data_IF_358590621644
#
_entry.id   IF_358590621644
#
_cell.length_a   1.000
_cell.length_b   1.000
_cell.length_c   1.000
_cell.angle_alpha   90.00
_cell.angle_beta   90.00
_cell.angle_gamma   90.00
#
_symmetry.space_group_name_H-M   'P 1'
#
loop_
_entity.id
_entity.type
_entity.pdbx_description
1 polymer ?
#
# COMPACT_ATOMS: atom_id res chain seq x y z
N UNK A 1 -18.22 35.81 43.68
CA UNK A 1 -16.98 36.29 42.15
C UNK A 1 -18.24 35.38 41.10
N UNK A 2 -18.72 36.51 40.49
CA UNK A 2 -19.63 35.84 39.42
C UNK A 2 -19.04 35.64 38.12
N UNK A 3 -18.83 34.08 38.01
CA UNK A 3 -18.30 33.22 37.05
C UNK A 3 -18.44 34.06 35.66
N UNK A 4 -17.80 34.77 35.15
CA UNK A 4 -17.81 35.13 33.76
C UNK A 4 -17.74 34.56 32.71
N UNK A 5 -17.73 33.23 32.85
CA UNK A 5 -17.29 31.90 31.98
C UNK A 5 -18.70 31.37 31.05
N UNK A 6 -18.75 31.09 29.90
CA UNK A 6 -19.69 30.66 29.34
C UNK A 6 -19.76 29.12 29.31
N UNK A 7 -19.81 28.67 30.22
CA UNK A 7 -20.04 27.19 30.47
C UNK A 7 -21.70 26.87 29.09
N UNK A 8 -21.21 25.36 29.00
CA UNK A 8 -22.31 24.72 28.26
C UNK A 8 -23.62 24.50 29.18
N UNK A 9 -24.64 24.72 28.52
CA UNK A 9 -25.79 24.14 29.61
C UNK A 9 -25.90 22.53 29.34
N UNK A 10 -26.36 21.81 30.77
CA UNK A 10 -26.34 20.55 30.91
C UNK A 10 -27.21 19.89 29.52
N UNK A 11 -28.04 20.16 29.25
CA UNK A 11 -27.80 19.86 27.54
C UNK A 11 -27.69 18.99 26.48
N UNK A 12 -26.49 20.14 26.52
CA UNK A 12 -25.39 20.04 25.25
C UNK A 12 -24.48 19.43 25.75
N UNK A 13 -24.25 19.26 27.01
CA UNK A 13 -23.26 18.37 27.33
C UNK A 13 -23.32 16.99 27.37
N UNK A 14 -24.96 16.30 27.39
CA UNK A 14 -25.85 14.92 27.46
C UNK A 14 -25.71 14.86 25.99
N UNK A 15 -26.02 16.12 25.15
CA UNK A 15 -26.74 15.79 23.69
C UNK A 15 -24.77 15.18 23.01
N UNK A 16 -24.09 16.17 23.16
CA UNK A 16 -22.99 16.43 22.41
C UNK A 16 -22.04 14.44 22.55
N UNK A 17 -22.11 13.75 23.29
CA UNK A 17 -21.34 12.55 23.20
C UNK A 17 -22.16 11.78 22.68
N UNK A 18 -23.26 11.75 22.49
CA UNK A 18 -24.51 10.89 22.08
C UNK A 18 -24.42 11.12 20.45
N UNK A 19 -23.95 12.16 20.11
CA UNK A 19 -23.96 12.66 18.78
C UNK A 19 -22.54 11.99 17.77
N UNK A 20 -21.61 11.43 18.90
CA UNK A 20 -20.41 10.82 18.07
C UNK A 20 -19.99 9.09 18.72
N UNK A 21 -21.32 8.96 19.67
CA UNK A 21 -21.23 7.77 19.45
C UNK A 21 -19.86 7.28 20.68
N UNK A 22 -20.25 8.43 21.99
CA UNK A 22 -19.34 8.68 22.81
C UNK A 22 -17.62 8.44 22.61
N UNK A 23 -17.31 8.54 21.28
CA UNK A 23 -16.06 8.37 20.75
C UNK A 23 -15.36 9.92 21.03
N UNK A 24 -13.87 9.64 21.38
CA UNK A 24 -13.00 11.04 21.00
C UNK A 24 -13.45 11.34 19.96
N UNK A 25 -13.41 12.58 19.12
CA UNK A 25 -13.54 13.70 18.32
C UNK A 25 -12.17 13.59 17.03
N UNK A 26 -11.05 13.83 18.15
CA UNK A 26 -9.80 13.40 16.95
C UNK A 26 -9.90 12.16 16.28
N UNK A 27 -9.99 12.46 15.09
CA UNK A 27 -9.64 11.36 14.16
C UNK A 27 -8.10 10.34 14.71
N UNK A 28 -7.39 10.51 14.61
CA UNK A 28 -6.42 9.70 15.19
C UNK A 28 -6.59 9.09 16.63
N UNK A 29 -7.52 9.99 17.49
CA UNK A 29 -7.47 9.29 18.52
C UNK A 29 -8.58 8.19 18.66
N UNK A 30 -10.06 8.82 18.35
CA UNK A 30 -11.45 7.90 18.49
C UNK A 30 -11.85 6.66 19.23
N UNK A 31 -10.98 6.55 20.75
CA UNK A 31 -10.86 6.17 21.89
C UNK A 31 -12.60 6.31 22.14
N UNK A 32 -12.84 5.28 22.73
CA UNK A 32 -14.00 5.33 23.67
C UNK A 32 -13.89 6.20 25.17
N UNK A 33 -14.92 7.14 25.35
CA UNK A 33 -15.07 7.73 26.81
C UNK A 33 -15.72 7.46 27.76
N UNK A 34 -16.53 6.40 27.52
CA UNK A 34 -17.60 5.79 27.91
C UNK A 34 -17.24 4.57 28.45
N UNK A 35 -17.41 3.61 29.81
CA UNK A 35 -17.53 2.68 30.13
C UNK A 35 -17.91 1.72 31.31
N UNK A 36 -18.18 0.66 31.58
CA UNK A 36 -18.47 0.33 32.83
C UNK A 36 -18.43 1.06 34.13
N UNK A 37 -18.93 0.60 35.31
CA UNK A 37 -18.13 0.63 36.57
C UNK A 37 -18.17 -0.25 37.27
N UNK A 38 -17.84 0.11 38.56
CA UNK A 38 -18.06 -1.37 39.26
C UNK A 38 -19.25 -1.11 39.56
N UNK A 39 -19.95 0.33 40.13
CA UNK A 39 -21.48 0.39 40.55
C UNK A 39 -22.23 0.30 39.80
N UNK A 40 -22.98 -0.86 39.83
CA UNK A 40 -24.08 -0.95 38.40
C UNK A 40 -24.84 -0.07 37.93
N UNK A 41 -25.00 1.03 38.50
CA UNK A 41 -26.29 1.64 38.02
C UNK A 41 -24.98 3.34 37.40
N UNK A 42 -24.19 3.14 37.47
CA UNK A 42 -23.20 4.06 37.20
C UNK A 42 -22.10 3.64 35.97
N UNK A 43 -21.77 4.73 35.09
CA UNK A 43 -20.88 4.15 34.02
C UNK A 43 -19.82 5.35 34.16
N UNK A 44 -18.79 5.17 33.78
CA UNK A 44 -17.12 5.46 34.07
C UNK A 44 -17.36 6.61 32.72
N UNK A 45 -17.07 7.80 33.14
CA UNK A 45 -16.85 8.64 31.49
C UNK A 45 -15.24 9.14 31.65
N UNK A 46 -14.93 9.70 30.78
CA UNK A 46 -13.40 10.28 30.71
C UNK A 46 -13.77 11.26 29.53
N UNK A 47 -14.69 11.84 28.98
CA UNK A 47 -14.75 12.65 27.72
C UNK A 47 -15.29 14.24 28.32
N UNK A 48 -14.68 15.08 27.75
CA UNK A 48 -14.93 16.34 27.79
C UNK A 48 -15.41 17.35 26.64
N UNK A 49 -16.87 18.08 27.27
CA UNK A 49 -17.62 19.02 26.43
C UNK A 49 -16.38 19.77 26.28
N UNK A 50 -15.35 19.96 25.18
CA UNK A 50 -14.58 21.17 24.93
C UNK A 50 -15.03 22.39 24.42
N UNK A 51 -14.95 23.33 24.29
CA UNK A 51 -15.29 24.72 23.52
C UNK A 51 -13.87 24.70 22.32
N UNK A 52 -14.61 24.91 21.02
CA UNK A 52 -14.05 25.34 20.13
C UNK A 52 -13.37 26.38 19.87
N UNK A 53 -13.69 27.85 20.34
CA UNK A 53 -13.46 29.16 20.54
C UNK A 53 -13.65 29.25 21.92
N UNK A 54 -13.21 29.84 23.20
CA UNK A 54 -12.89 29.69 24.30
C UNK A 54 -14.26 30.49 25.03
N UNK A 55 -15.07 30.01 26.04
CA UNK A 55 -16.23 30.61 26.55
C UNK A 55 -15.56 31.59 27.65
N UNK A 56 -14.65 32.49 27.84
CA UNK A 56 -14.69 33.49 28.00
C UNK A 56 -12.99 33.76 27.10
N UNK A 57 -12.98 35.89 27.82
CA UNK A 57 -11.68 36.55 27.13
C UNK A 57 -10.18 35.88 27.78
N UNK A 58 -9.48 35.56 26.91
CA UNK A 58 -8.00 35.10 27.63
C UNK A 58 -7.82 33.62 27.72
N UNK A 59 -8.96 32.68 27.08
CA UNK A 59 -9.07 31.61 26.51
C UNK A 59 -8.25 31.03 25.22
N UNK A 60 -8.12 30.00 24.75
CA UNK A 60 -7.70 29.51 23.92
C UNK A 60 -8.71 29.45 22.51
N UNK A 61 -8.29 29.92 21.46
CA UNK A 61 -9.09 30.92 20.28
C UNK A 61 -9.99 31.52 20.09
N UNK A 62 -9.99 32.48 21.22
CA UNK A 62 -11.07 33.01 22.18
C UNK A 62 -11.75 33.91 20.41
N UNK A 63 -12.66 34.25 20.41
CA UNK A 63 -13.51 35.20 19.14
C UNK A 63 -14.36 36.10 20.19
N UNK A 64 -13.99 37.72 19.82
CA UNK A 64 -14.39 38.50 20.58
C UNK A 64 -16.27 38.77 19.86
N UNK A 65 -16.42 38.16 18.77
CA UNK A 65 -17.35 38.93 17.87
C UNK A 65 -18.75 37.07 18.16
N UNK A 66 -18.42 36.66 19.21
CA UNK A 66 -19.50 35.55 19.60
C UNK A 66 -20.72 36.41 20.71
N UNK A 67 -22.33 36.08 20.90
CA UNK A 67 -22.40 36.39 21.67
C UNK A 67 -22.69 35.09 22.72
N UNK A 68 -22.95 35.41 23.69
CA UNK A 68 -23.19 34.58 24.90
C UNK A 68 -23.58 32.53 24.70
N UNK A 69 -24.97 33.11 23.56
CA UNK A 69 -25.64 31.74 23.30
C UNK A 69 -24.87 31.63 22.04
N UNK A 70 -24.20 31.84 21.60
CA UNK A 70 -23.38 31.67 20.38
C UNK A 70 -22.18 30.46 20.98
N UNK A 71 -21.49 31.14 21.70
CA UNK A 71 -20.56 30.57 23.12
C UNK A 71 -20.73 29.43 23.16
N UNK A 72 -22.14 29.44 23.98
CA UNK A 72 -22.28 28.03 24.78
C UNK A 72 -23.43 27.26 23.95
N UNK A 73 -23.40 27.58 22.67
CA UNK A 73 -23.77 26.73 21.34
C UNK A 73 -23.23 25.35 21.13
N UNK A 74 -23.75 24.41 20.84
CA UNK A 74 -23.13 22.94 20.53
C UNK A 74 -22.60 22.73 19.52
N UNK A 75 -22.86 24.04 18.72
CA UNK A 75 -21.96 24.13 17.81
C UNK A 75 -20.39 24.67 17.68
N UNK A 76 -20.73 25.10 18.94
CA UNK A 76 -19.18 25.61 19.21
C UNK A 76 -18.56 24.84 20.17
N UNK A 77 -19.21 23.40 20.24
CA UNK A 77 -18.79 22.25 21.11
C UNK A 77 -18.17 21.02 20.61
N UNK A 78 -17.05 20.70 21.08
CA UNK A 78 -16.48 19.19 20.56
C UNK A 78 -16.26 17.84 21.51
N UNK A 79 -16.50 16.62 21.45
CA UNK A 79 -16.45 15.98 22.43
C UNK A 79 -14.99 15.58 22.19
N UNK A 80 -14.11 15.37 23.27
CA UNK A 80 -13.34 14.95 23.31
C UNK A 80 -12.67 14.07 24.57
N UNK A 81 -12.05 13.16 24.99
CA UNK A 81 -10.93 12.79 25.83
C UNK A 81 -10.21 13.59 26.46
N UNK A 82 -10.29 13.58 27.96
CA UNK A 82 -9.22 14.09 28.79
C UNK A 82 -7.90 14.43 28.31
N UNK A 83 -7.53 13.56 27.87
CA UNK A 83 -6.03 14.29 27.13
C UNK A 83 -6.14 14.82 26.20
N UNK A 84 -7.04 14.60 25.29
CA UNK A 84 -7.09 15.18 23.98
C UNK A 84 -8.11 16.71 24.04
N UNK A 85 -8.80 16.58 24.84
CA UNK A 85 -9.05 17.93 25.34
C UNK A 85 -8.05 19.02 25.88
N UNK A 86 -7.36 18.73 26.82
CA UNK A 86 -5.60 19.44 27.58
C UNK A 86 -4.92 19.71 26.35
N UNK A 87 -4.79 18.53 25.30
CA UNK A 87 -4.17 18.58 23.55
C UNK A 87 -4.31 19.64 23.51
N UNK A 88 -5.94 20.21 22.69
CA UNK A 88 -5.78 21.24 22.15
C UNK A 88 -6.07 22.67 22.57
N UNK A 89 -6.09 23.04 23.66
CA UNK A 89 -6.18 23.84 24.73
C UNK A 89 -4.26 24.36 24.77
N UNK A 90 -3.45 23.18 24.68
CA UNK A 90 -1.89 23.68 25.07
C UNK A 90 -1.36 24.22 24.02
N UNK A 91 -2.03 23.53 22.87
CA UNK A 91 -1.07 23.97 21.29
C UNK A 91 -2.30 24.73 20.28
N UNK A 92 -2.76 25.72 20.83
CA UNK A 92 -3.89 26.68 20.14
C UNK A 92 -3.46 27.04 18.34
N UNK A 93 -2.36 26.95 18.15
CA UNK A 93 -1.70 27.41 17.09
C UNK A 93 -1.84 26.39 15.87
N UNK A 94 -1.53 25.04 16.75
CA UNK A 94 -1.57 23.89 15.72
C UNK A 94 -3.26 23.46 15.91
N UNK A 95 -3.55 23.66 16.70
CA UNK A 95 -5.17 23.13 16.58
C UNK A 95 -6.43 23.94 16.68
N UNK A 96 -6.02 24.90 15.44
CA UNK A 96 -7.38 25.50 14.95
C UNK A 96 -8.95 25.76 15.20
N UNK A 97 -9.59 26.46 15.05
CA UNK A 97 -10.77 26.46 15.09
C UNK A 97 -11.31 25.55 13.91
N UNK A 98 -10.41 25.77 12.70
CA UNK A 98 -11.27 25.01 11.02
C UNK A 98 -10.91 23.37 11.33
N UNK A 99 -9.88 23.13 12.08
CA UNK A 99 -9.48 21.88 12.34
C UNK A 99 -10.50 21.50 13.65
N UNK A 100 -10.48 21.90 14.63
CA UNK A 100 -11.05 21.15 15.49
C UNK A 100 -13.31 21.23 14.95
N UNK A 101 -13.81 21.74 14.30
CA UNK A 101 -14.58 22.04 13.18
C UNK A 101 -14.57 21.00 12.35
N UNK A 102 -13.49 20.85 11.48
CA UNK A 102 -13.25 19.96 10.81
C UNK A 102 -13.22 18.14 11.89
N UNK A 103 -12.80 18.21 12.86
CA UNK A 103 -12.73 17.03 13.53
C UNK A 103 -14.09 16.48 14.16
N UNK A 104 -14.81 17.54 14.32
CA UNK A 104 -16.08 17.58 14.70
C UNK A 104 -17.27 16.87 13.66
N UNK A 105 -17.64 17.61 12.61
CA UNK A 105 -18.04 17.24 11.16
C UNK A 105 -17.64 15.88 11.23
N UNK A 106 -16.52 15.44 11.05
CA UNK A 106 -15.81 13.75 10.48
C UNK A 106 -16.19 13.17 11.54
N UNK A 107 -16.13 13.55 12.94
CA UNK A 107 -16.83 12.45 13.96
C UNK A 107 -18.27 11.95 13.91
N UNK A 108 -19.31 12.94 13.60
CA UNK A 108 -20.40 13.15 13.74
C UNK A 108 -20.95 12.73 12.30
N UNK A 109 -20.29 12.48 11.59
CA UNK A 109 -20.71 11.79 10.02
C UNK A 109 -20.15 10.20 10.05
N UNK A 110 -18.73 9.88 10.76
CA UNK A 110 -18.47 8.75 10.81
C UNK A 110 -19.78 8.36 11.98
N UNK A 111 -20.29 8.98 13.01
CA UNK A 111 -20.94 8.84 13.61
C UNK A 111 -22.31 7.68 12.89
N UNK A 112 -22.90 8.63 12.02
CA UNK A 112 -24.19 8.38 11.32
C UNK A 112 -24.03 7.05 10.25
N UNK A 113 -22.59 7.54 9.45
CA UNK A 113 -22.50 6.10 8.84
C UNK A 113 -22.49 5.03 9.45
N UNK A 114 -22.04 4.73 10.54
CA UNK A 114 -22.25 3.45 11.50
C UNK A 114 -23.48 2.99 11.96
N UNK A 115 -24.12 4.59 12.39
CA UNK A 115 -25.74 3.46 12.74
C UNK A 115 -26.27 3.33 11.39
N UNK A 116 -26.22 3.90 10.58
CA UNK A 116 -26.71 3.13 8.99
C UNK A 116 -26.15 1.80 8.45
N UNK A 117 -25.20 1.61 8.85
CA UNK A 117 -24.16 0.16 8.63
C UNK A 117 -23.63 0.25 7.34
N UNK A 118 -23.23 1.91 6.98
CA UNK A 118 -22.10 2.36 6.21
C UNK A 118 -20.62 2.20 6.94
N UNK A 119 -20.67 2.09 7.77
CA UNK A 119 -19.04 1.68 8.54
C UNK A 119 -18.46 0.69 7.94
N UNK A 120 -18.25 0.25 6.86
CA UNK A 120 -17.53 -0.80 6.33
C UNK A 120 -16.08 -0.26 6.20
N UNK A 121 -15.35 -1.09 7.00
CA UNK A 121 -13.70 -0.80 6.69
C UNK A 121 -13.63 -0.52 5.40
N UNK A 122 -12.49 0.49 4.96
CA UNK A 122 -11.93 0.35 3.48
C UNK A 122 -10.99 -0.96 3.28
N UNK A 123 -11.46 -2.37 3.26
CA UNK A 123 -11.21 -3.52 3.19
C UNK A 123 -11.14 -3.44 1.61
N UNK A 124 -10.02 -3.62 0.81
CA UNK A 124 -10.15 -4.11 -0.60
C UNK A 124 -11.37 -5.21 -0.83
N UNK A 125 -12.42 -4.51 -1.23
CA UNK A 125 -13.69 -5.58 -1.55
C UNK A 125 -13.27 -6.39 -2.79
N UNK A 126 -12.18 -6.82 -3.16
CA UNK A 126 -12.13 -7.32 -4.30
C UNK A 126 -10.26 -8.18 -3.82
N UNK A 127 -10.19 -9.30 -4.75
CA UNK A 127 -8.82 -10.02 -4.83
C UNK A 127 -7.81 -8.51 -4.92
N UNK A 128 -6.70 -8.98 -4.18
CA UNK A 128 -5.65 -7.44 -4.24
C UNK A 128 -4.31 -8.46 -4.49
N UNK A 129 -3.73 -9.06 -5.89
CA UNK A 129 -2.84 -9.30 -6.44
C UNK A 129 -1.44 -8.97 -6.74
N UNK A 130 -0.35 -9.03 -5.78
CA UNK A 130 1.02 -8.63 -6.49
C UNK A 130 2.12 -9.81 -6.74
N UNK A 131 3.09 -9.36 -7.08
CA UNK A 131 4.11 -10.84 -7.74
C UNK A 131 5.43 -9.66 -7.16
N UNK A 132 6.52 -10.96 -6.71
CA UNK A 132 7.63 -10.98 -6.68
C UNK A 132 8.66 -11.89 -7.90
N UNK A 133 9.85 -11.16 -8.23
CA UNK A 133 10.63 -11.54 -8.95
C UNK A 133 11.88 -11.88 -8.22
N UNK A 134 11.85 -13.25 -7.69
CA UNK A 134 12.75 -13.77 -6.90
C UNK A 134 14.05 -14.43 -7.60
N UNK A 135 15.34 -13.68 -7.52
CA UNK A 135 16.60 -14.29 -8.31
C UNK A 135 16.97 -15.65 -7.64
N UNK A 136 17.20 -16.38 -8.32
CA UNK A 136 17.99 -18.09 -8.13
C UNK A 136 19.22 -17.92 -8.41
N UNK A 137 19.48 -18.31 -9.88
CA UNK A 137 21.03 -18.35 -10.29
C UNK A 137 20.83 -17.91 -11.46
N UNK A 138 22.08 -17.69 -12.51
CA UNK A 138 22.26 -17.61 -13.51
C UNK A 138 23.66 -18.30 -13.89
N UNK A 139 23.86 -18.15 -15.27
CA UNK A 139 25.29 -18.66 -15.85
C UNK A 139 25.40 -18.92 -17.49
N UNK A 140 26.64 -18.60 -17.75
CA UNK A 140 27.05 -18.75 -19.25
C UNK A 140 27.33 -20.12 -19.58
N UNK A 141 26.63 -20.12 -20.91
CA UNK A 141 26.80 -21.79 -21.04
C UNK A 141 27.63 -21.40 -22.75
N UNK A 142 28.91 -22.62 -23.18
CA UNK A 142 29.16 -21.76 -24.44
C UNK A 142 28.59 -23.28 -25.23
N UNK A 143 27.93 -22.10 -26.25
CA UNK A 143 27.50 -23.18 -27.33
C UNK A 143 28.14 -23.18 -28.41
N UNK A 144 29.68 -23.13 -28.18
CA UNK A 144 30.43 -22.91 -29.64
C UNK A 144 31.52 -21.99 -29.53
N UNK A 145 32.63 -22.41 -30.85
CA UNK A 145 33.39 -21.53 -31.07
C UNK A 145 32.84 -20.33 -32.26
N UNK A 146 32.93 -18.90 -32.35
CA UNK A 146 32.84 -18.53 -33.36
C UNK A 146 33.79 -18.76 -34.64
N UNK A 147 32.92 -18.18 -35.98
CA UNK A 147 33.81 -18.44 -37.07
C UNK A 147 34.73 -16.81 -37.20
N UNK A 148 34.57 -15.89 -36.28
CA UNK A 148 35.11 -14.99 -36.31
C UNK A 148 36.69 -15.08 -35.60
N UNK A 149 37.24 -15.95 -35.14
CA UNK A 149 38.33 -16.58 -34.37
C UNK A 149 39.36 -16.85 -35.32
N UNK A 150 40.30 -16.38 -35.21
CA UNK A 150 41.88 -16.60 -36.14
C UNK A 150 41.66 -18.01 -36.68
N UNK A 151 41.94 -18.25 -37.63
CA UNK A 151 42.42 -20.02 -38.05
C UNK A 151 43.51 -20.23 -38.56
N UNK A 152 43.93 -21.22 -37.68
CA UNK A 152 45.40 -22.00 -38.57
C UNK A 152 45.05 -23.36 -39.11
N UNK A 153 45.86 -23.46 -39.84
CA UNK A 153 46.17 -24.56 -40.66
C UNK A 153 46.89 -25.61 -40.17
N UNK A 154 46.37 -26.86 -39.63
CA UNK A 154 47.81 -27.78 -38.92
C UNK A 154 46.88 -29.22 -39.66
N UNK A 155 48.11 -29.77 -40.31
CA UNK A 155 48.44 -30.83 -40.78
C UNK A 155 46.89 -30.61 -42.06
N UNK A 156 46.98 -30.10 -42.68
CA UNK A 156 46.01 -29.71 -43.58
C UNK A 156 44.83 -29.64 -43.55
N UNK A 157 44.49 -29.24 -41.85
CA UNK A 157 43.03 -28.93 -41.20
C UNK A 157 43.07 -27.73 -40.79
N UNK A 158 41.60 -26.83 -41.07
CA UNK A 158 41.20 -25.60 -40.35
C UNK A 158 40.93 -25.71 -39.48
N UNK A 159 41.93 -25.53 -38.53
CA UNK A 159 41.19 -25.19 -36.76
C UNK A 159 41.58 -23.97 -36.64
N UNK A 160 40.44 -23.50 -35.36
CA UNK A 160 40.57 -22.12 -34.86
C UNK A 160 42.09 -21.88 -33.97
N UNK A 161 42.43 -20.84 -34.03
CA UNK A 161 43.87 -20.87 -33.39
C UNK A 161 43.14 -19.91 -32.00
N UNK A 162 42.50 -20.36 -30.94
CA UNK A 162 42.78 -20.42 -29.79
C UNK A 162 43.43 -19.49 -28.89
N UNK A 163 43.57 -18.04 -29.32
CA UNK A 163 43.91 -17.13 -28.35
C UNK A 163 43.77 -17.47 -26.58
N UNK A 164 44.25 -16.87 -26.13
CA UNK A 164 43.66 -16.65 -24.74
C UNK A 164 42.57 -15.90 -24.22
N UNK A 165 41.81 -15.57 -25.18
CA UNK A 165 40.15 -14.61 -25.04
C UNK A 165 39.77 -15.41 -26.61
N UNK A 166 38.93 -16.68 -26.05
CA UNK A 166 38.66 -16.94 -27.45
C UNK A 166 37.17 -16.31 -28.26
N UNK A 167 36.52 -16.02 -28.62
CA UNK A 167 35.00 -15.68 -29.07
C UNK A 167 34.40 -16.48 -29.30
N UNK A 168 33.11 -16.59 -28.40
CA UNK A 168 32.15 -17.79 -27.86
C UNK A 168 30.85 -17.38 -28.31
N UNK A 169 30.19 -18.47 -28.90
CA UNK A 169 28.92 -17.85 -28.88
C UNK A 169 28.15 -18.23 -27.32
N UNK A 170 28.08 -17.37 -26.34
CA UNK A 170 27.53 -17.98 -25.55
C UNK A 170 25.65 -18.11 -24.83
N UNK A 171 25.27 -19.03 -24.68
CA UNK A 171 23.85 -18.27 -24.03
C UNK A 171 24.22 -18.43 -22.63
N UNK A 172 23.62 -16.76 -22.27
CA UNK A 172 23.24 -16.68 -20.72
C UNK A 172 21.72 -16.45 -20.61
N UNK A 173 22.10 -17.35 -18.96
CA UNK A 173 20.71 -17.43 -18.48
C UNK A 173 20.65 -16.86 -17.50
N UNK A 174 19.34 -16.60 -16.69
CA UNK A 174 18.60 -16.29 -15.43
C UNK A 174 17.83 -17.09 -15.26
N UNK A 175 17.38 -17.97 -13.81
CA UNK A 175 16.85 -18.25 -13.74
C UNK A 175 15.52 -17.43 -12.26
N UNK A 176 14.82 -17.53 -12.07
CA UNK A 176 13.75 -17.06 -11.09
C UNK A 176 12.81 -17.98 -10.64
N UNK A 177 12.04 -17.47 -9.44
CA UNK A 177 10.98 -17.70 -8.70
C UNK A 177 9.75 -16.76 -9.15
N UNK A 178 8.83 -16.23 -10.28
CA UNK A 178 8.03 -15.56 -10.15
C UNK A 178 7.03 -16.01 -8.92
N UNK A 179 6.73 -15.55 -8.18
CA UNK A 179 5.77 -15.31 -7.12
C UNK A 179 4.71 -14.51 -7.12
N UNK A 180 3.25 -15.06 -6.94
CA UNK A 180 1.98 -14.40 -7.31
C UNK A 180 1.23 -14.90 -6.03
N UNK A 181 1.42 -13.47 -5.50
CA UNK A 181 0.45 -13.26 -4.09
C UNK A 181 -0.99 -12.72 -3.71
N UNK A 182 -1.85 -13.49 -3.46
CA UNK A 182 -3.26 -12.78 -3.17
C UNK A 182 -2.73 -12.39 -1.49
N UNK A 183 -2.60 -10.63 -0.97
CA UNK A 183 -2.53 -10.43 -0.14
C UNK A 183 -3.71 -9.53 0.21
N UNK A 184 -5.03 -10.21 -0.14
CA UNK A 184 -6.11 -9.86 0.60
C UNK A 184 -7.01 -11.39 1.35
N UNK A 185 -8.45 -10.62 1.81
CA UNK A 185 -9.20 -11.44 2.67
C UNK A 185 -9.99 -12.00 1.41
N UNK A 186 -10.25 -11.94 0.04
CA UNK A 186 -10.62 -12.09 -1.04
C UNK A 186 -9.88 -13.33 -2.12
N UNK A 187 -10.53 -14.79 -2.31
CA UNK A 187 -10.16 -15.67 -3.51
C UNK A 187 -9.85 -14.77 -4.77
N UNK A 188 -9.15 -15.01 -5.26
CA UNK A 188 -8.72 -14.60 -6.55
C UNK A 188 -8.78 -15.72 -7.76
N UNK A 189 -9.79 -15.71 -8.82
CA UNK A 189 -10.04 -16.89 -9.66
C UNK A 189 -9.55 -16.59 -10.83
N UNK A 190 -9.09 -17.77 -12.11
CA UNK A 190 -8.58 -17.81 -13.13
C UNK A 190 -7.42 -16.87 -13.60
N UNK A 191 -6.38 -16.92 -12.37
CA UNK A 191 -5.19 -16.00 -12.17
C UNK A 191 -4.39 -16.47 -13.94
N UNK A 192 -4.03 -15.74 -14.61
CA UNK A 192 -3.29 -15.28 -15.87
C UNK A 192 -2.10 -14.54 -16.08
N UNK A 193 -0.74 -14.75 -16.24
CA UNK A 193 0.31 -14.08 -16.27
C UNK A 193 0.37 -13.86 -17.75
N UNK A 194 0.51 -12.67 -18.38
CA UNK A 194 0.93 -12.36 -20.30
C UNK A 194 1.99 -11.47 -19.94
N UNK A 195 2.71 -11.27 -21.05
CA UNK A 195 3.90 -10.35 -21.27
C UNK A 195 3.32 -9.64 -22.19
N UNK A 196 3.12 -8.35 -22.53
CA UNK A 196 2.84 -7.28 -23.48
C UNK A 196 3.86 -6.87 -23.50
N UNK A 197 4.57 -6.53 -23.23
CA UNK A 197 5.80 -5.31 -23.52
C UNK A 197 6.70 -6.37 -24.85
N UNK A 198 7.69 -5.72 -25.18
CA UNK A 198 8.43 -6.21 -26.12
C UNK A 198 9.60 -7.04 -25.42
N UNK A 199 9.85 -7.52 -24.35
CA UNK A 199 11.17 -8.55 -23.86
C UNK A 199 10.21 -8.97 -23.02
N UNK A 200 10.38 -10.18 -22.96
CA UNK A 200 9.23 -11.52 -22.40
C UNK A 200 10.19 -12.46 -21.69
N UNK A 201 9.83 -13.07 -20.74
CA UNK A 201 10.83 -14.42 -20.68
C UNK A 201 10.56 -15.58 -21.57
N UNK A 202 11.88 -16.17 -21.96
CA UNK A 202 11.93 -17.15 -22.54
C UNK A 202 11.33 -17.87 -22.38
N UNK A 203 11.23 -18.52 -20.74
CA UNK A 203 10.22 -19.73 -20.22
C UNK A 203 9.73 -18.76 -19.17
N UNK A 204 8.20 -19.42 -18.94
CA UNK A 204 7.61 -19.03 -17.60
C UNK A 204 6.31 -20.08 -17.44
N UNK A 205 6.28 -21.08 -16.51
CA UNK A 205 5.33 -21.67 -15.84
C UNK A 205 4.14 -21.15 -16.46
N UNK A 206 3.16 -22.17 -16.72
CA UNK A 206 1.85 -21.71 -17.24
C UNK A 206 0.71 -21.97 -16.11
N UNK A 207 0.05 -21.22 -15.69
CA UNK A 207 -1.14 -21.81 -14.70
C UNK A 207 -2.31 -22.06 -15.99
N UNK A 208 -2.63 -23.40 -14.94
CA UNK A 208 -4.26 -24.30 -15.71
C UNK A 208 -5.08 -23.06 -15.71
N UNK A 209 -6.37 -23.41 -16.82
CA UNK A 209 -7.05 -22.08 -17.49
C UNK A 209 -8.14 -21.85 -16.19
N UNK A 210 -8.06 -23.19 -15.41
CA UNK A 210 -9.23 -22.92 -14.40
C UNK A 210 -8.31 -22.90 -13.48
N UNK A 211 -7.76 -21.88 -11.85
CA UNK A 211 -7.40 -21.85 -11.22
C UNK A 211 -8.30 -20.86 -9.92
N UNK A 212 -7.59 -20.76 -9.19
CA UNK A 212 -7.74 -19.81 -8.24
C UNK A 212 -6.63 -19.96 -7.40
N UNK A 213 -6.28 -18.61 -6.35
CA UNK A 213 -4.67 -18.39 -5.13
C UNK A 213 -5.91 -18.07 -4.16
N UNK A 214 -6.35 -18.40 -3.08
CA UNK A 214 -7.05 -18.46 -1.91
C UNK A 214 -6.89 -16.91 -0.82
N UNK A 215 -7.31 -16.79 -0.30
CA UNK A 215 -6.93 -15.75 0.62
C UNK A 215 -5.46 -15.44 1.37
N UNK A 216 -4.84 -14.62 0.98
CA UNK A 216 -3.17 -14.51 1.81
C UNK A 216 -2.34 -16.12 1.06
N UNK A 217 -2.63 -17.05 0.42
CA UNK A 217 -1.64 -17.94 -0.82
C UNK A 217 -0.73 -16.92 -1.39
N UNK A 218 0.06 -17.76 -1.73
CA UNK A 218 0.68 -17.74 -3.17
C UNK A 218 0.80 -19.13 -4.04
N UNK A 219 1.30 -18.69 -5.12
CA UNK A 219 1.60 -19.34 -6.22
C UNK A 219 2.71 -18.78 -7.05
N UNK A 220 3.61 -19.91 -6.74
CA UNK A 220 5.07 -19.96 -7.56
C UNK A 220 5.76 -20.38 -9.23
N UNK A 221 5.84 -20.03 -10.19
CA UNK A 221 5.95 -20.17 -11.02
C UNK A 221 7.56 -20.07 -11.29
N UNK A 222 8.03 -21.03 -11.89
CA UNK A 222 10.03 -21.06 -12.73
C UNK A 222 9.65 -19.96 -14.12
N UNK A 223 10.39 -18.91 -13.91
CA UNK A 223 10.71 -18.46 -15.10
C UNK A 223 11.96 -18.51 -15.38
N UNK A 224 12.90 -18.59 -16.61
CA UNK A 224 14.06 -18.23 -17.20
C UNK A 224 13.89 -17.16 -18.44
N UNK A 225 14.85 -16.42 -18.51
CA UNK A 225 15.50 -15.64 -19.51
C UNK A 225 16.79 -16.38 -19.87
N UNK A 226 17.09 -16.33 -21.32
CA UNK A 226 18.18 -16.59 -22.20
C UNK A 226 18.61 -15.74 -23.03
N UNK A 227 19.55 -15.24 -22.92
CA UNK A 227 20.12 -14.00 -24.21
C UNK A 227 21.53 -14.77 -24.81
N UNK A 228 21.83 -14.52 -25.96
CA UNK A 228 22.65 -15.13 -26.91
C UNK A 228 23.34 -13.87 -27.08
N UNK A 229 24.68 -14.29 -26.96
CA UNK A 229 25.82 -13.23 -26.81
C UNK A 229 26.99 -13.83 -27.67
N UNK A 230 27.68 -13.04 -28.85
CA UNK A 230 28.96 -13.65 -29.51
C UNK A 230 29.93 -13.06 -28.81
N UNK A 231 31.08 -13.24 -28.34
CA UNK A 231 32.29 -12.64 -28.18
C UNK A 231 32.87 -13.52 -26.61
N UNK A 232 34.20 -12.44 -26.12
CA UNK A 232 34.87 -13.02 -25.34
C UNK A 232 34.12 -13.49 -24.05
N UNK A 233 34.64 -14.26 -23.28
CA UNK A 233 34.20 -14.61 -22.06
C UNK A 233 33.97 -13.16 -21.13
N UNK A 234 34.75 -12.68 -20.66
CA UNK A 234 34.69 -11.41 -20.10
C UNK A 234 33.73 -10.11 -20.10
N UNK A 235 32.80 -9.89 -21.45
CA UNK A 235 32.08 -9.45 -22.00
C UNK A 235 30.71 -9.85 -21.45
N UNK A 236 30.41 -11.32 -21.25
CA UNK A 236 29.58 -12.43 -21.35
C UNK A 236 29.44 -12.32 -19.62
N UNK A 237 30.80 -12.28 -18.69
CA UNK A 237 30.72 -12.05 -17.53
C UNK A 237 30.02 -10.79 -16.90
N UNK A 238 30.66 -9.76 -17.61
CA UNK A 238 29.65 -8.20 -17.36
C UNK A 238 28.15 -8.02 -17.46
N UNK A 239 27.68 -8.60 -18.91
CA UNK A 239 26.34 -9.17 -19.32
C UNK A 239 25.66 -9.60 -17.93
N UNK A 240 26.56 -10.95 -17.23
CA UNK A 240 25.29 -11.43 -16.35
C UNK A 240 25.57 -11.22 -14.89
N UNK A 241 26.88 -9.81 -14.96
CA UNK A 241 26.95 -9.08 -13.55
C UNK A 241 25.87 -8.49 -12.89
N UNK A 242 24.47 -8.23 -13.48
CA UNK A 242 23.29 -7.91 -12.58
C UNK A 242 21.89 -9.32 -12.55
N UNK A 243 21.91 -9.60 -11.57
CA UNK A 243 20.53 -10.45 -11.17
C UNK A 243 19.25 -10.50 -12.15
N UNK A 244 18.96 -9.18 -12.26
CA UNK A 244 17.88 -8.63 -13.43
C UNK A 244 18.69 -8.10 -14.46
N UNK A 245 18.20 -8.86 -15.88
CA UNK A 245 19.29 -8.42 -16.98
C UNK A 245 18.43 -6.85 -17.19
N UNK A 246 19.59 -6.10 -17.81
CA UNK A 246 18.98 -4.51 -18.40
C UNK A 246 18.23 -4.60 -19.21
N UNK A 247 17.61 -5.56 -20.07
CA UNK A 247 16.49 -5.64 -20.56
C UNK A 247 15.82 -5.56 -20.05
N UNK A 248 15.61 -5.92 -19.49
CA UNK A 248 14.30 -6.19 -18.45
C UNK A 248 13.73 -4.96 -18.26
N UNK A 249 14.12 -3.74 -18.66
CA UNK A 249 13.50 -2.67 -18.14
C UNK A 249 12.64 -2.19 -18.78
N UNK A 250 12.66 -2.84 -20.20
CA UNK A 250 11.18 -3.10 -20.91
C UNK A 250 10.31 -3.94 -20.82
N UNK A 251 10.64 -5.12 -19.66
CA UNK A 251 10.03 -5.89 -19.86
C UNK A 251 8.64 -5.63 -18.76
N UNK A 252 7.01 -5.62 -19.76
CA UNK A 252 5.74 -5.60 -18.89
C UNK A 252 5.06 -6.56 -18.65
N UNK A 253 4.79 -7.18 -17.75
CA UNK A 253 3.53 -8.38 -17.16
C UNK A 253 2.19 -8.17 -16.89
N UNK A 254 1.56 -8.51 -17.05
CA UNK A 254 0.04 -8.56 -16.84
C UNK A 254 -0.90 -9.88 -16.13
N UNK A 255 -0.99 -9.16 -14.91
CA UNK A 255 -2.08 -10.13 -13.79
C UNK A 255 -2.91 -9.92 -14.18
N UNK A 256 -3.74 -11.09 -14.71
CA UNK A 256 -5.23 -10.89 -15.08
C UNK A 256 -5.55 -11.79 -14.29
N UNK A 257 -6.79 -11.60 -13.09
CA UNK A 257 -7.92 -12.27 -11.97
C UNK A 257 -9.53 -11.67 -12.05
N UNK A 258 -10.05 -12.67 -11.44
CA UNK A 258 -11.08 -12.26 -11.32
C UNK A 258 -11.83 -13.15 -9.55
N UNK A 259 -12.93 -12.09 -9.44
CA UNK A 259 -13.31 -11.99 -7.98
C UNK A 259 -14.70 -13.01 -7.79
N UNK A 260 -15.36 -13.40 -6.66
CA UNK A 260 -16.00 -13.95 -6.62
C UNK A 260 -17.98 -13.92 -7.88
N UNK A 261 -17.73 -12.46 -7.85
CA UNK A 261 -19.02 -11.86 -8.58
C UNK A 261 -18.15 -11.49 -10.12
N UNK A 262 -17.15 -12.47 -10.64
CA UNK A 262 -16.72 -12.21 -12.40
C UNK A 262 -16.42 -10.80 -12.58
N UNK A 263 -16.23 -10.07 -11.76
CA UNK A 263 -15.54 -8.93 -12.10
C UNK A 263 -13.87 -9.52 -12.48
N UNK A 264 -13.51 -8.44 -13.39
CA UNK A 264 -12.19 -8.28 -14.13
C UNK A 264 -11.01 -7.31 -13.22
N UNK A 265 -10.22 -7.80 -12.88
CA UNK A 265 -8.83 -7.28 -12.66
C UNK A 265 -7.79 -7.57 -12.41
N UNK A 266 -7.19 -6.05 -12.64
CA UNK A 266 -5.44 -5.99 -13.36
C UNK A 266 -4.50 -5.99 -12.63
N UNK A 267 -3.17 -6.40 -12.10
CA UNK A 267 -2.67 -6.10 -11.89
C UNK A 267 -0.93 -5.84 -13.14
N UNK A 268 -0.81 -4.69 -13.23
CA UNK A 268 0.57 -4.79 -14.21
C UNK A 268 1.64 -4.78 -12.85
N UNK A 269 2.66 -5.24 -14.15
CA UNK A 269 4.27 -5.32 -13.51
C UNK A 269 5.12 -4.61 -13.70
N UNK A 270 6.32 -4.26 -13.60
CA UNK A 270 7.13 -3.18 -14.41
C UNK A 270 8.68 -3.63 -13.69
N UNK A 271 9.43 -3.56 -13.93
CA UNK A 271 10.83 -3.55 -14.05
C UNK A 271 11.37 -2.01 -13.86
N UNK A 272 11.80 -1.29 -12.48
CA UNK A 272 11.71 -0.38 -12.32
C UNK A 272 13.49 -0.52 -11.70
N UNK A 273 14.36 0.43 -12.27
CA UNK A 273 15.94 -0.24 -11.55
C UNK A 273 16.11 -1.22 -10.99
N UNK A 274 15.53 -2.51 -11.67
CA UNK A 274 16.23 -3.93 -11.65
C UNK A 274 15.38 -4.10 -10.33
N UNK A 275 14.02 -3.67 -10.32
CA UNK A 275 13.12 -4.10 -9.27
C UNK A 275 11.75 -4.30 -10.21
N UNK A 276 11.32 -5.40 -9.61
CA UNK A 276 9.34 -5.33 -10.02
C UNK A 276 8.91 -4.50 -8.79
N UNK A 277 8.19 -3.66 -9.57
CA UNK A 277 7.01 -2.81 -9.35
C UNK A 277 6.00 -3.05 -9.86
N UNK A 278 4.57 -3.45 -8.81
CA UNK A 278 3.43 -3.77 -8.95
C UNK A 278 2.76 -2.28 -8.87
N UNK A 279 2.13 -2.15 -10.38
CA UNK A 279 1.10 -0.77 -10.45
C UNK A 279 -0.15 -1.44 -10.74
N UNK A 280 -1.35 -1.08 -9.78
CA UNK A 280 -2.55 -1.71 -10.22
C UNK A 280 -2.97 -0.88 -10.93
N UNK A 281 -3.51 -1.16 -11.95
CA UNK A 281 -4.89 -0.36 -13.06
C UNK A 281 -5.78 0.08 -12.15
N UNK A 282 -6.67 1.30 -12.19
CA UNK A 282 -7.31 1.52 -11.41
C UNK A 282 -8.41 1.69 -12.43
N UNK A 283 -9.57 1.07 -12.08
CA UNK A 283 -10.76 0.84 -12.99
C UNK A 283 -11.73 2.31 -12.79
#
# INVERSE_FOLDING_TARGET
>A
MTNNRDDFKKVTIEVLPKRVGYLCSNPDCRKSTIGANEIPEKATSIGIAAHITAASGGGPRYDENLTTEQRTHIDNAIWLCSNCATLIDKDEKKYTVAILNNWKNLAEEESTKKLNGEAQNKKTEAPFLEADLIWKNGGRYNQGYSTKNPKEVIDGRTVYSVSNHPIIYWEIEWRFNFTIYNNSSFPAYNVSVESIGKEHFTHIDKLSKVNNIPPFQNVDLTAKYSLYHEGISTEADEIMKHRIPKKFNDLILRIKYFDEDRNEHITLLKIVNGELVNEKASH
#
